data_IF_326181556815
#
_entry.id   IF_326181556815
#
_cell.length_a   1.000
_cell.length_b   1.000
_cell.length_c   1.000
_cell.angle_alpha   90.00
_cell.angle_beta   90.00
_cell.angle_gamma   90.00
#
_symmetry.space_group_name_H-M   'P 1'
#
loop_
_entity.id
_entity.type
_entity.pdbx_description
1 polymer ?
#
# COMPACT_ATOMS: atom_id res chain seq x y z
N UNK A 1 -4.80 -7.93 10.76
CA UNK A 1 -5.37 -9.19 9.62
C UNK A 1 -3.58 -9.61 9.38
N UNK A 2 -3.42 -10.99 9.76
CA UNK A 2 -2.21 -11.80 9.25
C UNK A 2 -2.45 -11.80 7.59
N UNK A 3 -2.97 -11.50 6.93
CA UNK A 3 -3.78 -11.69 5.41
C UNK A 3 -2.73 -10.20 4.50
N UNK A 4 -3.22 -9.33 4.92
CA UNK A 4 -2.96 -8.13 4.93
C UNK A 4 -1.53 -7.34 4.95
N UNK A 5 -0.35 -8.48 6.39
CA UNK A 5 0.72 -7.91 6.76
C UNK A 5 1.91 -8.81 5.62
N UNK A 6 0.65 -10.17 5.59
CA UNK A 6 2.02 -11.04 4.35
C UNK A 6 1.62 -10.24 2.97
N UNK A 7 0.60 -9.68 2.65
CA UNK A 7 0.66 -9.29 1.20
C UNK A 7 1.36 -8.19 0.97
N UNK A 8 1.59 -7.07 2.31
CA UNK A 8 2.20 -5.89 2.10
C UNK A 8 3.93 -5.98 2.32
N UNK A 9 4.01 -7.63 3.06
CA UNK A 9 5.55 -7.57 2.65
C UNK A 9 6.15 -8.37 1.66
N UNK A 10 4.97 -9.07 1.11
CA UNK A 10 5.12 -9.39 -0.31
C UNK A 10 5.59 -8.09 -1.47
N UNK A 11 4.83 -7.10 -1.11
CA UNK A 11 5.11 -5.82 -1.91
C UNK A 11 5.80 -4.68 -1.20
N UNK A 12 6.34 -5.14 -0.30
CA UNK A 12 7.60 -4.17 -0.12
C UNK A 12 8.69 -4.85 -0.19
N UNK A 13 8.74 -6.83 -0.74
CA UNK A 13 10.29 -7.26 -1.19
C UNK A 13 10.36 -6.77 -2.78
N UNK A 14 8.79 -7.16 -3.39
CA UNK A 14 9.09 -6.72 -4.77
C UNK A 14 9.26 -4.96 -4.99
N UNK A 15 9.02 -4.33 -4.03
CA UNK A 15 9.66 -2.76 -4.44
C UNK A 15 11.02 -2.73 -4.01
N UNK A 16 11.93 -3.64 -2.90
CA UNK A 16 13.05 -3.28 -2.67
C UNK A 16 14.00 -4.05 -3.73
N UNK A 17 13.25 -4.93 -4.74
CA UNK A 17 13.81 -5.71 -6.07
C UNK A 17 14.11 -4.75 -6.83
N UNK A 18 13.40 -3.39 -7.47
CA UNK A 18 13.40 -2.19 -7.75
C UNK A 18 14.35 -1.15 -7.22
N UNK A 19 14.69 -1.68 -6.20
CA UNK A 19 15.90 -0.33 -5.32
C UNK A 19 14.86 1.18 -4.70
N UNK A 20 13.21 0.77 -4.52
CA UNK A 20 11.91 1.50 -4.26
C UNK A 20 11.84 1.68 -2.63
N UNK A 21 11.96 2.52 -2.23
CA UNK A 21 11.42 3.25 -0.93
C UNK A 21 10.22 2.61 -0.73
N UNK A 22 10.26 1.70 0.29
CA UNK A 22 8.26 1.24 0.87
C UNK A 22 8.22 1.49 1.91
N UNK A 23 7.55 2.26 2.55
CA UNK A 23 6.92 2.65 3.85
C UNK A 23 5.94 2.69 4.30
N UNK A 24 5.20 1.81 5.49
CA UNK A 24 4.16 1.27 6.12
C UNK A 24 3.91 2.01 7.44
N UNK A 25 2.70 2.65 7.45
CA UNK A 25 2.42 3.08 8.71
C UNK A 25 0.82 2.73 8.86
N UNK A 26 0.84 1.75 10.03
CA UNK A 26 -0.30 1.22 10.49
C UNK A 26 -0.32 1.86 11.90
N UNK A 27 -1.10 2.49 12.44
CA UNK A 27 -0.84 3.23 13.86
C UNK A 27 -1.98 2.23 14.95
N UNK A 28 -2.89 1.53 14.54
CA UNK A 28 -3.98 1.32 14.75
C UNK A 28 -4.68 -0.58 14.72
N UNK A 29 -5.44 -1.33 15.15
CA UNK A 29 -5.71 -2.52 14.53
C UNK A 29 -6.73 -2.29 13.48
N UNK A 30 -6.68 -2.87 11.98
CA UNK A 30 -6.90 -2.66 10.88
C UNK A 30 -8.52 -3.76 11.00
N UNK A 31 -9.54 -3.50 10.94
CA UNK A 31 -10.98 -3.71 11.30
C UNK A 31 -11.80 -3.57 9.87
N UNK A 32 -11.56 -4.10 8.94
CA UNK A 32 -12.02 -4.14 7.73
C UNK A 32 -13.37 -3.91 8.08
N UNK A 33 -14.40 -3.13 7.85
CA UNK A 33 -15.67 -2.95 8.11
C UNK A 33 -16.78 -2.45 6.75
N UNK A 34 -17.60 -3.07 6.11
CA UNK A 34 -18.34 -2.65 4.96
C UNK A 34 -18.31 -3.01 3.53
N UNK A 35 -17.26 -4.66 3.54
CA UNK A 35 -16.14 -4.67 2.85
C UNK A 35 -15.84 -6.28 3.31
N UNK A 36 -16.46 -7.16 2.17
CA UNK A 36 -15.51 -8.55 2.12
C UNK A 36 -13.80 -8.66 2.25
N UNK A 37 -13.34 -9.18 3.56
CA UNK A 37 -11.87 -8.93 3.35
C UNK A 37 -10.95 -9.59 2.33
N UNK A 38 -11.61 -10.76 1.27
CA UNK A 38 -10.99 -10.68 0.03
C UNK A 38 -10.97 -9.51 -0.80
N UNK A 39 -12.18 -8.96 -0.79
CA UNK A 39 -11.90 -7.59 -2.18
C UNK A 39 -11.32 -6.61 -1.85
N UNK A 40 -11.19 -6.10 -0.18
CA UNK A 40 -10.86 -5.56 0.22
C UNK A 40 -9.44 -5.79 -0.17
N UNK A 41 -8.30 -7.18 0.44
CA UNK A 41 -6.80 -7.52 -0.17
C UNK A 41 -6.50 -7.78 -1.58
N UNK A 42 -8.06 -7.57 -2.54
CA UNK A 42 -7.41 -7.89 -4.15
C UNK A 42 -7.38 -6.52 -4.10
N UNK A 43 -8.11 -5.07 -3.79
CA UNK A 43 -7.90 -3.95 -4.13
C UNK A 43 -6.84 -3.39 -3.71
N UNK A 44 -6.33 -3.77 -2.62
CA UNK A 44 -5.13 -3.12 -2.10
C UNK A 44 -3.72 -3.79 -3.11
N UNK A 45 -3.88 -4.81 -3.41
CA UNK A 45 -3.01 -5.54 -4.03
C UNK A 45 -3.07 -4.88 -5.76
N UNK A 46 -3.78 -4.55 -5.83
CA UNK A 46 -3.85 -4.09 -7.61
C UNK A 46 -2.92 -2.26 -7.14
N UNK A 47 -3.31 -2.10 -6.41
CA UNK A 47 -3.21 -0.34 -6.18
C UNK A 47 -1.76 -0.24 -5.48
N UNK A 48 -1.22 -1.11 -4.76
CA UNK A 48 0.23 -1.41 -4.45
C UNK A 48 1.37 -1.78 -5.60
N UNK A 49 0.77 -2.85 -6.56
CA UNK A 49 1.19 -3.48 -7.87
C UNK A 49 1.28 -1.78 -8.98
N UNK A 50 0.31 -1.00 -9.34
CA UNK A 50 0.16 0.25 -9.64
C UNK A 50 1.55 1.29 -9.05
N UNK A 51 1.09 1.11 -7.69
CA UNK A 51 1.95 2.38 -6.91
C UNK A 51 3.85 2.20 -7.27
N UNK A 52 4.24 0.67 -6.91
CA UNK A 52 5.02 -0.01 -7.30
C UNK A 52 5.77 0.30 -8.66
N UNK A 53 4.63 -0.23 -9.88
CA UNK A 53 4.94 -0.12 -11.41
C UNK A 53 5.20 1.53 -11.81
N UNK A 54 4.00 2.40 -11.77
CA UNK A 54 4.45 3.89 -11.77
C UNK A 54 6.01 4.29 -10.80
N UNK A 55 6.30 4.28 -9.55
CA UNK A 55 7.58 4.67 -8.88
C UNK A 55 8.63 4.04 -9.90
N UNK A 56 8.45 3.13 -10.29
CA UNK A 56 9.61 2.58 -10.76
C UNK A 56 10.27 3.37 -12.50
N UNK A 57 9.47 4.32 -12.40
CA UNK A 57 10.41 5.27 -13.67
C UNK A 57 10.28 6.69 -13.09
N UNK A 58 10.30 6.84 -11.29
CA UNK A 58 10.85 8.14 -11.13
C UNK A 58 11.91 8.63 -10.59
N UNK A 59 12.18 9.68 -10.86
CA UNK A 59 13.50 9.36 -10.62
C UNK A 59 14.49 9.62 -8.87
N UNK A 60 13.03 9.56 -8.10
CA UNK A 60 13.48 9.26 -6.50
C UNK A 60 11.87 8.21 -5.97
N UNK A 61 12.45 7.17 -6.51
CA UNK A 61 11.61 6.35 -6.59
C UNK A 61 10.78 6.03 -4.81
N UNK A 62 9.47 6.21 -4.56
CA UNK A 62 8.85 5.63 -3.09
C UNK A 62 7.65 5.50 -3.40
N UNK A 63 7.09 4.62 -2.59
CA UNK A 63 5.88 4.49 -2.21
C UNK A 63 5.60 4.11 -0.73
N UNK A 64 4.18 5.08 -0.41
CA UNK A 64 4.39 5.09 0.98
C UNK A 64 2.67 4.52 1.01
N UNK A 65 2.34 3.70 2.44
CA UNK A 65 1.13 3.55 2.55
C UNK A 65 0.69 3.45 4.11
N UNK A 66 -0.32 3.92 4.28
CA UNK A 66 -1.08 4.80 5.69
C UNK A 66 -2.41 4.45 5.72
N UNK A 67 -2.43 3.96 6.75
CA UNK A 67 -4.05 3.66 7.19
C UNK A 67 -4.46 4.58 8.60
N UNK A 68 -6.10 4.90 8.26
CA UNK A 68 -6.19 6.36 9.07
C UNK A 68 -7.59 5.63 9.58
N UNK A 69 -7.88 5.66 11.12
CA UNK A 69 -9.25 5.82 11.67
C UNK A 69 -9.54 6.97 11.79
N UNK A 70 -10.99 7.22 11.27
CA UNK A 70 -11.91 8.76 11.98
C UNK A 70 -13.25 7.98 12.46
N UNK A 71 -13.11 8.03 14.03
CA UNK A 71 -14.74 7.87 13.87
C UNK A 71 -14.69 6.23 13.32
N UNK A 72 -15.96 6.41 12.73
CA UNK A 72 -16.67 5.34 11.67
C UNK A 72 -15.94 5.17 10.33
N UNK A 73 -15.26 5.70 9.94
CA UNK A 73 -14.18 6.02 8.64
C UNK A 73 -12.92 5.46 8.89
N UNK A 74 -12.95 4.60 7.71
CA UNK A 74 -11.47 4.21 7.48
C UNK A 74 -11.34 4.64 6.16
N UNK A 75 -9.72 4.68 6.32
CA UNK A 75 -8.97 5.46 5.03
C UNK A 75 -8.08 4.80 4.77
N UNK A 76 -7.75 4.13 3.13
CA UNK A 76 -6.59 3.30 3.47
C UNK A 76 -5.98 4.61 2.03
N UNK A 77 -4.84 4.91 2.26
CA UNK A 77 -3.59 5.46 1.66
C UNK A 77 -2.95 5.18 0.87
N UNK A 78 -2.67 4.87 -0.22
CA UNK A 78 -1.02 4.52 -0.90
C UNK A 78 -0.79 5.79 -1.67
N UNK A 79 0.81 6.44 -1.75
CA UNK A 79 1.28 7.56 -2.28
C UNK A 79 2.29 7.05 -3.23
N UNK A 80 2.71 7.64 -4.23
CA UNK A 80 3.95 7.24 -5.01
C UNK A 80 4.53 7.77 -5.79
N UNK A 81 5.50 7.95 -5.81
CA UNK A 81 6.16 9.01 -6.96
C UNK A 81 6.10 8.61 -8.36
N UNK A 82 5.86 9.51 -8.94
CA UNK A 82 5.69 9.53 -10.42
C UNK A 82 6.84 10.38 -11.05
N UNK A 83 6.98 9.71 -12.62
CA UNK A 83 7.95 10.39 -13.60
C UNK A 83 7.50 11.91 -13.62
N UNK A 84 8.72 13.10 -13.38
CA UNK A 84 8.18 14.13 -13.90
C UNK A 84 7.84 14.19 -15.47
N UNK A 85 7.27 15.18 -15.88
CA UNK A 85 7.03 15.27 -17.25
C UNK A 85 7.97 16.38 -17.73
#
# INVERSE_FOLDING_TARGET
>A
DRALKSLLAGKFIKAREKDIVFNVEVPEEIQVEGMRLLDFLTIVSILCDNAIEASAEAGQPHVSIAFLKSGAQETFIIENSIKEE
#
